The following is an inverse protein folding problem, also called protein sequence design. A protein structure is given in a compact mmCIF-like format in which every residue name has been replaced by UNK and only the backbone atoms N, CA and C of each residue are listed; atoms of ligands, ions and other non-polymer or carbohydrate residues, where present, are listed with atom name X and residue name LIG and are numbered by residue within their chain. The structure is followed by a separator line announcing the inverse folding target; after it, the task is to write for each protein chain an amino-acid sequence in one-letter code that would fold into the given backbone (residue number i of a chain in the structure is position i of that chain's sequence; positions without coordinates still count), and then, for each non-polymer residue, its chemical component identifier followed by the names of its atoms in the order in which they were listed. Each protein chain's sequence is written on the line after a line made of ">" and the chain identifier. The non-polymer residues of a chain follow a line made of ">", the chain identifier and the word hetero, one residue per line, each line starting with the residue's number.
data_IF_264902669543
#
_entry.id   IF_264902669543
#
_cell.length_a   1.000
_cell.length_b   1.000
_cell.length_c   1.000
_cell.angle_alpha   90.00
_cell.angle_beta   90.00
_cell.angle_gamma   90.00
#
_symmetry.space_group_name_H-M   'P 1'
#
loop_
_entity.id
_entity.type
_entity.pdbx_description
1 polymer ?
#
# COMPACT_ATOMS: atom_id res chain seq x y z
N UNK A 1 -11.68 14.36 -4.57
CA UNK A 1 -11.10 13.46 -2.99
C UNK A 1 -11.25 11.81 -3.55
N UNK A 2 -10.31 11.34 -2.85
CA UNK A 2 -10.00 9.51 -2.93
C UNK A 2 -11.17 9.20 -2.35
N UNK A 3 -11.79 7.70 -3.13
CA UNK A 3 -12.29 6.91 -1.65
C UNK A 3 -11.62 5.57 -2.07
N UNK A 4 -11.27 4.84 -0.72
CA UNK A 4 -10.74 3.19 -1.01
C UNK A 4 -11.61 2.26 -1.82
N UNK A 5 -11.54 1.33 -2.36
CA UNK A 5 -12.01 0.29 -2.83
C UNK A 5 -12.24 -0.54 -1.36
N UNK A 6 -13.67 -0.68 -1.80
CA UNK A 6 -14.25 -1.16 -0.60
C UNK A 6 -13.79 -3.11 -0.35
N UNK A 7 -13.51 -3.57 -1.50
CA UNK A 7 -12.85 -4.92 -1.26
C UNK A 7 -12.07 -5.07 -1.33
N UNK A 8 -10.59 -4.16 -0.65
CA UNK A 8 -9.50 -4.17 -0.49
C UNK A 8 -8.55 -5.25 0.54
N UNK A 9 -9.32 -5.58 0.91
CA UNK A 9 -9.24 -6.64 1.93
C UNK A 9 -9.78 -8.01 1.83
N UNK A 10 -9.73 -8.10 0.61
CA UNK A 10 -10.88 -9.47 0.35
C UNK A 10 -9.62 -10.81 -0.42
N UNK A 11 -8.79 -9.77 -1.27
CA UNK A 11 -7.62 -10.67 -2.00
C UNK A 11 -6.59 -11.03 -1.03
N UNK A 12 -6.03 -9.77 -0.58
CA UNK A 12 -4.83 -9.19 0.07
C UNK A 12 -4.45 -10.39 1.42
N UNK A 13 -2.98 -11.28 1.09
CA UNK A 13 -2.88 -11.95 2.67
C UNK A 13 -1.69 -11.36 3.37
N UNK A 14 -2.43 -11.46 4.75
CA UNK A 14 -1.81 -10.57 5.68
C UNK A 14 -1.13 -11.64 7.00
N UNK A 15 0.35 -11.64 6.85
CA UNK A 15 1.24 -12.60 7.48
C UNK A 15 1.54 -11.61 8.98
N UNK A 16 1.23 -12.65 10.13
CA UNK A 16 1.75 -12.42 11.59
C UNK A 16 3.73 -11.99 11.39
N UNK A 17 3.71 -11.22 12.14
CA UNK A 17 5.14 -10.40 11.84
C UNK A 17 5.69 -11.14 13.98
N UNK A 18 6.13 -12.40 13.48
CA UNK A 18 6.57 -13.38 14.45
C UNK A 18 5.96 -13.45 15.76
N UNK A 19 6.22 -13.59 17.13
CA UNK A 19 5.21 -13.44 17.91
C UNK A 19 4.37 -11.96 18.52
N UNK A 20 4.54 -11.64 17.47
CA UNK A 20 3.77 -10.08 17.85
C UNK A 20 1.77 -10.35 17.26
N UNK A 21 1.16 -9.27 18.01
CA UNK A 21 -0.22 -9.53 17.32
C UNK A 21 -0.55 -8.30 16.03
N UNK A 22 0.37 -7.73 15.25
CA UNK A 22 0.97 -7.24 14.35
C UNK A 22 0.65 -8.31 12.75
N UNK A 23 -0.16 -7.92 11.95
CA UNK A 23 -0.22 -8.63 10.45
C UNK A 23 0.28 -7.41 9.71
N UNK A 24 1.68 -7.33 8.71
CA UNK A 24 1.28 -7.29 7.67
C UNK A 24 1.21 -8.18 6.23
N UNK A 25 0.83 -7.00 4.91
CA UNK A 25 0.65 -7.68 4.01
C UNK A 25 1.47 -8.56 3.21
N UNK A 26 1.30 -9.43 2.73
CA UNK A 26 2.64 -10.08 2.04
C UNK A 26 3.12 -9.60 0.85
N UNK A 27 2.93 -8.08 0.24
CA UNK A 27 3.45 -7.15 -0.36
C UNK A 27 3.46 -5.83 0.43
N UNK A 28 4.67 -5.64 0.52
CA UNK A 28 4.94 -3.92 1.22
C UNK A 28 5.30 -2.87 0.03
N UNK A 29 4.53 -1.78 0.15
CA UNK A 29 5.40 -0.61 -0.99
C UNK A 29 6.44 -0.34 0.08
N UNK A 30 7.47 0.27 -0.58
CA UNK A 30 8.65 1.03 -0.30
C UNK A 30 8.62 2.37 -1.55
N UNK A 31 9.03 3.21 -0.15
CA UNK A 31 9.12 4.49 -0.81
C UNK A 31 10.64 5.14 -1.36
N UNK A 32 11.66 4.28 -1.91
CA UNK A 32 13.07 4.31 -1.66
C UNK A 32 12.84 5.27 -2.72
N UNK A 33 12.38 4.78 -4.37
CA UNK A 33 12.59 5.41 -5.78
C UNK A 33 11.14 5.37 -5.87
N UNK A 34 10.78 6.93 -7.05
CA UNK A 34 9.75 7.58 -7.16
C UNK A 34 9.04 8.70 -6.62
N UNK A 35 9.51 8.49 -5.77
CA UNK A 35 8.85 9.41 -4.03
C UNK A 35 9.57 11.00 -4.39
N UNK A 36 10.75 11.05 -5.14
CA UNK A 36 11.49 12.23 -4.27
C UNK A 36 11.04 13.65 -5.44
N UNK A 37 11.79 14.65 -5.19
CA UNK A 37 11.57 15.71 -6.12
C UNK A 37 11.52 16.02 -7.25
N UNK A 38 12.37 15.08 -8.07
CA UNK A 38 11.86 15.00 -9.10
C UNK A 38 11.19 14.04 -9.79
N UNK A 39 9.93 13.47 -9.04
CA UNK A 39 8.55 12.83 -9.01
C UNK A 39 7.48 13.65 -9.52
N UNK A 40 6.50 13.55 -10.27
CA UNK A 40 5.59 13.70 -10.17
C UNK A 40 4.33 13.72 -9.21
N UNK A 41 4.21 14.65 -7.99
CA UNK A 41 3.09 14.25 -6.85
C UNK A 41 1.59 13.72 -7.54
N UNK A 42 1.25 13.84 -9.07
CA UNK A 42 0.37 13.02 -8.95
C UNK A 42 0.63 11.27 -9.37
N UNK A 43 1.92 10.81 -9.88
CA UNK A 43 2.30 9.77 -10.05
C UNK A 43 2.46 9.32 -8.81
N UNK A 44 2.81 10.11 -7.60
CA UNK A 44 2.98 9.45 -6.25
C UNK A 44 1.93 9.49 -5.33
N UNK A 45 0.65 10.33 -5.98
CA UNK A 45 -0.55 9.72 -5.54
C UNK A 45 -1.02 8.61 -5.75
N UNK A 46 -0.43 8.15 -7.29
CA UNK A 46 -1.21 7.32 -7.71
C UNK A 46 -1.00 5.67 -7.21
N UNK A 47 0.19 5.87 -7.14
CA UNK A 47 1.19 4.89 -6.37
C UNK A 47 0.43 4.22 -5.40
N UNK A 48 0.35 5.20 -4.51
CA UNK A 48 -0.21 4.82 -3.20
C UNK A 48 -1.36 4.59 -3.25
N UNK A 49 -2.38 5.13 -3.11
CA UNK A 49 -3.90 4.73 -3.65
C UNK A 49 -4.20 3.13 -4.41
N UNK A 50 -3.20 3.27 -5.47
CA UNK A 50 -3.16 1.85 -6.24
C UNK A 50 -2.74 1.01 -4.84
N UNK A 51 -1.84 1.08 -4.31
CA UNK A 51 -1.47 -0.09 -3.44
C UNK A 51 -2.27 -0.43 -2.25
N UNK A 52 -3.19 0.84 -1.76
CA UNK A 52 -4.03 0.43 -0.78
C UNK A 52 -5.14 0.26 -1.31
N UNK A 53 -5.81 0.12 -2.77
CA UNK A 53 -6.69 -0.32 -3.33
C UNK A 53 -6.93 -1.74 -3.49
N UNK A 54 -5.18 -2.04 -3.26
CA UNK A 54 -5.09 -3.79 -3.36
C UNK A 54 -4.60 -4.25 -1.89
N UNK A 55 -5.03 -3.70 -0.94
CA UNK A 55 -4.37 -3.95 0.21
C UNK A 55 -3.82 -3.76 0.86
N UNK A 56 -2.36 -3.28 0.39
CA UNK A 56 -1.15 -3.08 0.87
C UNK A 56 -1.20 -2.01 2.04
N UNK A 57 -1.06 -2.43 3.43
CA UNK A 57 -1.01 -1.59 4.67
C UNK A 57 -0.02 -1.41 5.26
#
# INVERSE_FOLDING_TARGET
>A
MYLANPSRYQEMKYNRLGNSGLKLPAVSLGLWHNFGDYDTMANMKALVTKAFDMGIT
#
